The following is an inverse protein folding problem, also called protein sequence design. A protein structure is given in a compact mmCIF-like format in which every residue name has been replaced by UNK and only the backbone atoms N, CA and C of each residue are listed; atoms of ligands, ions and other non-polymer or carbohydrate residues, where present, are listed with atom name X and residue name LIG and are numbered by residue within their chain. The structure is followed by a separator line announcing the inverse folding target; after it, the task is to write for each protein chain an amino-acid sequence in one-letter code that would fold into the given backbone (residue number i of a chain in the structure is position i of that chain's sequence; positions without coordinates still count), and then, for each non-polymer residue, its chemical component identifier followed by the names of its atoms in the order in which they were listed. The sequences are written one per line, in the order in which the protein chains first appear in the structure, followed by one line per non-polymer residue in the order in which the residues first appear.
data_IF_206826768871
#
_entry.id   IF_206826768871
#
_cell.length_a   1.000
_cell.length_b   1.000
_cell.length_c   1.000
_cell.angle_alpha   90.00
_cell.angle_beta   90.00
_cell.angle_gamma   90.00
#
_symmetry.space_group_name_H-M   'P 1'
#
loop_
_entity.id
_entity.type
_entity.pdbx_description
1 polymer ?
#
# COMPACT_ATOMS: atom_id res chain seq x y z
N UNK A 1 11.77 -5.91 -18.12
CA UNK A 1 10.26 -5.48 -17.88
C UNK A 1 10.68 -3.77 -17.16
N UNK A 2 9.70 -2.97 -17.33
CA UNK A 2 10.14 -1.50 -16.72
C UNK A 2 8.30 -1.22 -16.65
N UNK A 3 8.68 -0.34 -15.14
CA UNK A 3 7.18 -0.23 -14.45
C UNK A 3 7.28 0.82 -14.35
N UNK A 4 6.98 2.23 -14.62
CA UNK A 4 6.81 3.80 -14.08
C UNK A 4 5.36 4.14 -13.16
N UNK A 5 6.25 4.27 -11.51
CA UNK A 5 5.39 5.07 -11.28
C UNK A 5 4.51 6.29 -11.09
N UNK A 6 3.11 6.60 -10.78
CA UNK A 6 2.45 8.19 -10.72
C UNK A 6 0.82 7.91 -10.40
N UNK A 7 0.38 8.74 -10.22
CA UNK A 7 -0.78 9.32 -10.18
C UNK A 7 -2.05 10.03 -10.66
N UNK A 8 -1.49 10.41 -11.75
CA UNK A 8 -2.21 11.24 -12.68
C UNK A 8 -1.81 10.55 -14.48
N UNK A 9 -3.22 11.23 -14.69
CA UNK A 9 -3.48 10.54 -16.24
C UNK A 9 -2.22 11.00 -17.32
N UNK A 10 -1.67 12.13 -16.55
CA UNK A 10 -0.10 12.95 -17.31
C UNK A 10 0.66 12.58 -17.26
N UNK A 11 1.38 11.66 -16.09
CA UNK A 11 2.14 10.24 -15.56
C UNK A 11 1.89 8.95 -16.75
N UNK A 12 0.46 8.56 -16.39
CA UNK A 12 0.19 7.31 -17.38
C UNK A 12 0.39 7.80 -18.53
N UNK A 13 -0.28 8.75 -19.60
CA UNK A 13 -0.17 9.20 -21.05
C UNK A 13 1.75 8.93 -20.89
N UNK A 14 2.33 9.78 -20.20
CA UNK A 14 4.01 9.63 -20.68
C UNK A 14 4.62 8.06 -20.23
N UNK A 15 4.12 7.73 -19.53
CA UNK A 15 4.36 6.09 -19.84
C UNK A 15 4.36 4.89 -20.56
N UNK A 16 2.72 4.95 -20.76
CA UNK A 16 2.33 4.32 -22.50
C UNK A 16 3.32 5.31 -23.94
N UNK A 17 3.43 6.63 -24.11
CA UNK A 17 4.69 6.79 -24.96
C UNK A 17 6.43 6.92 -24.60
N UNK A 18 6.41 6.16 -23.26
CA UNK A 18 7.80 5.53 -23.13
C UNK A 18 7.45 4.22 -23.32
N UNK A 19 6.57 3.70 -24.22
CA UNK A 19 6.60 1.69 -23.80
C UNK A 19 6.97 1.53 -22.83
N UNK A 20 6.74 1.90 -21.76
CA UNK A 20 6.78 1.38 -20.17
C UNK A 20 5.39 0.67 -19.32
N UNK A 21 5.34 -0.38 -18.70
CA UNK A 21 4.30 -0.24 -18.13
C UNK A 21 3.77 0.53 -16.97
N UNK A 22 3.07 0.74 -16.81
CA UNK A 22 2.23 1.46 -15.32
C UNK A 22 1.74 1.03 -14.17
N UNK A 23 2.45 1.19 -13.14
CA UNK A 23 2.20 1.32 -11.43
C UNK A 23 1.33 2.80 -10.85
N UNK A 24 0.04 2.65 -10.83
CA UNK A 24 -0.97 3.66 -10.06
C UNK A 24 -0.32 3.74 -8.62
N UNK A 25 -0.66 4.79 -8.17
CA UNK A 25 -0.43 4.90 -6.53
C UNK A 25 -2.37 5.47 -6.08
N UNK A 26 -3.13 5.96 -7.04
CA UNK A 26 -4.18 5.74 -6.36
C UNK A 26 -5.11 4.88 -7.53
N UNK A 27 -6.55 4.25 -6.99
CA UNK A 27 -7.32 3.30 -7.88
C UNK A 27 -8.42 4.49 -8.93
N UNK A 28 -8.11 5.36 -9.27
CA UNK A 28 -8.74 6.33 -9.75
C UNK A 28 -8.59 5.30 -11.83
N UNK A 29 -9.92 5.20 -11.77
CA UNK A 29 -10.47 4.85 -13.37
C UNK A 29 -9.55 5.75 -14.55
N UNK A 30 -9.82 7.18 -13.85
CA UNK A 30 -9.44 8.17 -15.36
C UNK A 30 -7.99 7.90 -14.81
N UNK A 31 -6.83 7.61 -14.50
CA UNK A 31 -5.30 7.27 -14.63
C UNK A 31 -5.05 6.08 -15.61
N UNK A 32 -6.18 5.00 -15.53
CA UNK A 32 -6.23 3.52 -16.40
C UNK A 32 -6.32 4.18 -17.48
N UNK A 33 -7.44 4.78 -17.76
CA UNK A 33 -8.44 4.96 -19.18
C UNK A 33 -7.26 5.70 -20.05
N UNK A 34 -6.45 6.49 -19.22
CA UNK A 34 -5.55 7.21 -20.21
C UNK A 34 -4.31 6.88 -20.20
N UNK A 35 -3.99 6.08 -19.13
CA UNK A 35 -2.91 4.79 -19.97
C UNK A 35 -3.13 3.82 -20.88
N UNK A 36 -4.70 3.09 -21.19
CA UNK A 36 -5.15 2.64 -21.81
C UNK A 36 -5.20 3.05 -23.47
N UNK A 37 -5.71 4.73 -23.38
CA UNK A 37 -5.75 5.48 -24.70
C UNK A 37 -4.65 5.56 -25.33
N UNK A 38 -3.74 5.82 -24.67
CA UNK A 38 -2.03 6.31 -25.13
C UNK A 38 -1.29 5.09 -25.62
N UNK A 39 -1.86 4.25 -24.87
CA UNK A 39 -1.18 2.63 -25.41
C UNK A 39 -1.70 2.27 -26.37
N UNK A 40 -2.78 2.47 -27.16
CA UNK A 40 -3.66 2.31 -28.18
C UNK A 40 -2.81 3.19 -29.38
N UNK A 41 -2.49 4.85 -29.25
CA UNK A 41 -2.10 5.46 -29.75
C UNK A 41 -1.05 5.61 -30.03
N UNK A 42 -0.18 5.01 -29.57
CA UNK A 42 1.07 4.94 -29.89
C UNK A 42 1.31 3.29 -30.21
N UNK A 43 0.42 2.90 -30.27
CA UNK A 43 0.65 1.09 -30.91
C UNK A 43 1.21 0.45 -29.76
N UNK A 44 1.35 0.49 -28.46
CA UNK A 44 1.87 -0.47 -27.43
C UNK A 44 0.67 -0.78 -26.79
N UNK A 45 1.47 -2.61 -26.55
CA UNK A 45 1.13 -3.60 -25.80
C UNK A 45 0.54 -3.42 -24.07
N UNK A 46 0.80 -1.80 -23.33
CA UNK A 46 0.77 -1.70 -22.23
C UNK A 46 0.41 -2.48 -21.41
N UNK A 47 0.48 -2.86 -20.18
CA UNK A 47 -0.95 -3.15 -18.54
C UNK A 47 -0.42 -1.66 -17.85
N UNK A 48 -1.21 -1.68 -16.99
CA UNK A 48 -1.61 -0.91 -15.97
C UNK A 48 -1.80 -1.66 -14.31
N UNK A 49 -1.43 -1.77 -13.84
CA UNK A 49 -1.67 -1.99 -11.91
C UNK A 49 -1.67 -1.00 -11.10
N UNK A 50 -3.31 -0.66 -11.21
CA UNK A 50 -4.03 -0.51 -9.83
C UNK A 50 -3.87 -0.76 -8.58
N UNK A 51 -3.70 -0.28 -7.85
CA UNK A 51 -3.76 -0.51 -6.17
C UNK A 51 -5.21 -1.32 -5.78
N UNK A 52 -5.20 -1.98 -5.17
CA UNK A 52 -6.10 -2.72 -4.08
C UNK A 52 -6.48 -1.88 -3.17
N UNK A 53 -7.94 -2.13 -2.82
CA UNK A 53 -8.75 -1.49 -1.61
C UNK A 53 -7.82 -2.17 -0.11
N UNK A 54 -6.75 -2.79 -0.39
CA UNK A 54 -6.35 -3.12 1.04
C UNK A 54 -5.19 -2.45 1.87
N UNK A 55 -5.08 -2.94 3.20
CA UNK A 55 -4.02 -1.93 3.76
C UNK A 55 -2.92 -1.38 3.44
N UNK A 56 -2.07 -0.50 3.28
CA UNK A 56 -0.86 -0.24 2.91
C UNK A 56 0.44 -0.36 3.67
N UNK A 57 -0.22 -1.28 5.30
CA UNK A 57 0.69 -1.35 5.82
C UNK A 57 0.07 -2.35 6.65
N UNK A 58 0.63 -4.06 6.94
CA UNK A 58 0.64 -4.78 7.86
C UNK A 58 1.35 -5.36 8.89
N UNK A 59 0.98 -5.27 9.78
CA UNK A 59 2.16 -6.07 11.13
C UNK A 59 1.10 -6.81 11.45
N UNK A 60 2.01 -8.58 11.53
CA UNK A 60 1.23 -9.70 12.15
C UNK A 60 1.74 -9.72 13.45
N UNK A 61 1.10 -9.63 14.44
CA UNK A 61 1.29 -10.21 16.11
C UNK A 61 0.72 -11.19 16.79
N UNK A 62 0.82 -11.42 17.49
CA UNK A 62 -0.35 -12.53 18.66
C UNK A 62 -0.75 -11.08 19.80
N UNK A 63 -0.18 -10.20 19.61
CA UNK A 63 -0.77 -9.16 20.36
C UNK A 63 -1.15 -7.39 20.10
N UNK A 64 -2.03 -7.46 19.41
CA UNK A 64 -2.25 -6.41 18.55
C UNK A 64 -2.47 -5.23 19.46
N UNK A 65 -2.82 -4.61 20.27
CA UNK A 65 -2.98 -3.86 21.48
C UNK A 65 -1.81 -3.66 21.85
N UNK A 66 -0.45 -4.40 22.10
CA UNK A 66 0.41 -3.65 22.36
C UNK A 66 1.49 -3.37 21.01
N UNK A 67 1.54 -4.31 20.08
CA UNK A 67 2.00 -3.60 19.05
C UNK A 67 1.59 -2.40 18.60
N UNK A 68 0.21 -2.03 18.23
CA UNK A 68 -0.10 -0.63 17.76
C UNK A 68 0.54 0.66 18.67
N UNK A 69 0.52 0.15 19.83
CA UNK A 69 1.25 0.79 21.11
C UNK A 69 2.79 1.59 20.96
N UNK A 70 3.48 0.57 20.50
CA UNK A 70 4.70 0.16 19.93
C UNK A 70 5.52 0.69 18.73
N UNK A 71 4.15 0.30 17.81
CA UNK A 71 4.54 1.10 16.31
C UNK A 71 3.87 2.33 16.21
N UNK A 72 2.83 3.18 16.98
CA UNK A 72 2.65 4.40 17.23
C UNK A 72 3.71 5.59 16.74
N UNK A 73 4.50 5.28 17.28
CA UNK A 73 5.60 6.65 17.05
C UNK A 73 6.17 6.37 15.70
N UNK A 74 6.14 5.31 14.95
CA UNK A 74 6.45 5.36 13.57
C UNK A 74 4.99 5.58 12.02
N UNK A 75 3.90 5.00 12.80
CA UNK A 75 2.97 5.08 11.90
C UNK A 75 2.97 6.56 12.30
N UNK A 76 2.28 7.09 13.39
CA UNK A 76 2.04 8.84 13.49
C UNK A 76 3.19 9.15 13.01
N UNK A 77 4.43 9.04 12.25
CA UNK A 77 5.73 9.78 11.28
C UNK A 77 5.09 9.87 10.51
N UNK A 78 4.97 8.75 9.94
CA UNK A 78 4.98 8.41 8.39
C UNK A 78 3.42 8.95 7.83
N UNK A 79 2.23 8.88 8.22
CA UNK A 79 1.02 8.98 8.03
C UNK A 79 1.14 10.88 7.97
N UNK A 80 2.25 11.75 9.01
CA UNK A 80 1.92 12.80 9.13
C UNK A 80 2.93 13.59 7.59
N UNK A 81 4.41 12.52 7.59
CA UNK A 81 4.92 13.10 6.95
C UNK A 81 4.71 12.68 5.25
N UNK A 82 4.06 11.77 4.90
CA UNK A 82 3.15 11.77 3.86
C UNK A 82 1.86 12.88 3.66
N UNK A 83 1.34 12.89 4.96
CA UNK A 83 0.46 14.16 4.53
C UNK A 83 1.19 15.44 3.81
N UNK A 84 2.22 15.93 4.82
CA UNK A 84 2.92 17.14 4.00
C UNK A 84 2.94 17.44 2.84
N UNK A 85 3.49 16.18 2.17
CA UNK A 85 3.82 16.11 0.69
C UNK A 85 2.80 15.80 -0.26
N UNK A 86 1.54 15.41 0.04
CA UNK A 86 0.88 15.55 -1.03
C UNK A 86 0.11 16.70 -1.78
N UNK A 87 0.42 17.01 -2.54
CA UNK A 87 0.45 18.12 -3.78
C UNK A 87 -1.14 18.43 -3.96
N UNK A 88 -1.95 19.37 -4.12
CA UNK A 88 -2.77 19.58 -5.11
C UNK A 88 -3.02 18.64 -6.76
N UNK A 89 -3.65 17.52 -6.78
CA UNK A 89 -3.30 16.93 -7.47
C UNK A 89 -2.77 15.53 -7.74
N UNK A 90 -2.21 15.42 -6.91
CA UNK A 90 -1.44 14.03 -6.06
C UNK A 90 -2.80 12.69 -5.45
N UNK A 91 -2.74 12.07 -5.45
CA UNK A 91 -3.63 11.01 -4.06
C UNK A 91 -2.63 9.63 -4.43
N UNK A 92 -2.72 9.20 -3.15
CA UNK A 92 -2.30 7.77 -2.59
C UNK A 92 -3.17 7.04 -1.70
N UNK A 93 -3.34 5.69 -2.40
CA UNK A 93 -4.24 4.98 -1.26
C UNK A 93 -3.67 4.51 -0.47
N UNK A 94 -2.77 4.95 0.40
CA UNK A 94 -2.16 5.11 1.83
C UNK A 94 -2.16 6.62 1.99
N UNK A 95 -2.39 7.28 1.71
CA UNK A 95 -2.38 8.76 2.09
C UNK A 95 -3.91 9.04 3.08
N UNK A 96 -3.87 9.35 4.84
CA UNK A 96 -4.21 9.53 5.93
C UNK A 96 -4.93 10.66 5.95
N UNK A 97 -6.27 10.83 5.80
CA UNK A 97 -6.77 12.24 5.53
C UNK A 97 -6.82 13.13 7.05
N UNK A 98 -6.94 12.14 8.24
CA UNK A 98 -6.81 12.77 9.30
C UNK A 98 -5.55 11.93 10.64
N UNK A 99 -4.71 12.83 10.76
CA UNK A 99 -3.46 12.30 11.63
C UNK A 99 -3.39 13.03 12.84
N UNK A 100 -5.00 13.68 13.49
CA UNK A 100 -4.57 14.29 14.31
C UNK A 100 -4.28 13.33 16.08
N UNK A 101 -5.25 12.21 15.60
CA UNK A 101 -4.83 11.11 16.96
C UNK A 101 -4.25 9.86 15.86
N UNK A 102 -3.79 8.65 17.41
CA UNK A 102 -3.44 7.40 16.93
C UNK A 102 -4.36 6.88 16.23
N UNK A 103 -6.04 7.16 17.18
CA UNK A 103 -7.43 6.68 16.97
C UNK A 103 -7.66 7.17 15.27
N UNK A 104 -8.02 7.76 14.56
CA UNK A 104 -8.11 8.82 13.58
C UNK A 104 -7.32 7.79 12.66
N UNK A 105 -5.88 7.17 12.72
CA UNK A 105 -5.30 6.71 12.11
C UNK A 105 -5.24 5.41 11.94
N UNK A 106 -5.66 4.66 13.03
CA UNK A 106 -6.36 3.12 12.93
C UNK A 106 -7.44 3.27 12.31
N UNK A 107 -8.91 4.28 12.46
CA UNK A 107 -9.80 4.38 11.73
C UNK A 107 -9.65 4.53 10.27
N UNK A 108 -8.71 5.20 9.60
CA UNK A 108 -8.30 5.61 8.40
C UNK A 108 -8.38 4.01 7.45
N UNK A 109 -7.65 2.78 7.83
CA UNK A 109 -7.64 1.45 7.73
C UNK A 109 -6.27 0.94 6.55
N UNK A 110 -5.51 2.38 6.78
CA UNK A 110 -4.61 2.30 6.30
C UNK A 110 -3.63 1.46 6.51
N UNK A 111 -3.22 1.41 7.79
CA UNK A 111 -2.57 0.55 8.64
C UNK A 111 -3.51 -0.67 9.67
N UNK A 112 -3.01 -1.79 9.19
CA UNK A 112 -3.54 -2.90 10.43
C UNK A 112 -2.70 -3.63 10.78
N UNK A 113 -2.83 -3.69 12.53
CA UNK A 113 -1.97 -4.40 13.25
C UNK A 113 -2.86 -5.56 13.99
N UNK A 114 -2.20 -6.82 13.15
CA UNK A 114 -3.46 -8.21 13.20
C UNK A 114 -2.83 -9.22 13.77
N UNK A 115 -3.59 -10.05 14.19
CA UNK A 115 -3.05 -11.59 13.96
C UNK A 115 -3.12 -11.93 12.99
N UNK A 116 -2.39 -13.42 13.03
CA UNK A 116 -2.21 -14.15 12.23
C UNK A 116 -3.63 -14.85 11.01
N UNK A 117 -4.27 -15.35 12.26
CA UNK A 117 -5.96 -15.44 11.55
C UNK A 117 -6.57 -14.27 10.26
N UNK A 118 -6.47 -13.54 11.18
CA UNK A 118 -6.97 -11.72 10.95
C UNK A 118 -6.23 -11.39 9.42
N UNK A 119 -4.87 -11.45 9.50
CA UNK A 119 -3.74 -11.55 8.39
C UNK A 119 -4.31 -12.71 6.90
N UNK A 120 -4.75 -14.01 7.55
CA UNK A 120 -5.48 -14.86 6.82
C UNK A 120 -7.00 -14.64 6.12
N UNK A 121 -7.42 -14.04 6.78
CA UNK A 121 -8.21 -12.81 6.55
C UNK A 121 -8.40 -12.10 5.23
N UNK A 122 -7.35 -10.93 5.58
CA UNK A 122 -7.16 -10.06 4.92
C UNK A 122 -6.40 -10.87 3.30
N UNK A 123 -5.58 -11.60 3.57
CA UNK A 123 -5.63 -12.12 2.28
C UNK A 123 -6.23 -12.81 1.53
N UNK A 124 -7.34 -13.46 2.01
CA UNK A 124 -8.57 -14.42 1.10
C UNK A 124 -9.84 -12.88 1.05
N UNK A 125 -9.79 -12.19 1.50
CA UNK A 125 -10.52 -10.82 1.59
C UNK A 125 -10.22 -10.28 0.19
N UNK A 126 -9.09 -9.50 -0.03
CA UNK A 126 -8.21 -8.79 -1.15
C UNK A 126 -7.31 -9.47 -2.04
N UNK A 127 -6.83 -10.63 -1.91
CA UNK A 127 -6.13 -11.90 -3.18
C UNK A 127 -4.88 -11.09 -2.79
N UNK A 128 -4.33 -9.91 -2.42
CA UNK A 128 -2.97 -9.66 -2.50
C UNK A 128 -3.04 -8.60 -1.65
N UNK A 129 -1.59 -8.95 -0.23
CA UNK A 129 -1.46 -7.82 0.35
C UNK A 129 -0.02 -7.12 0.25
N UNK A 130 0.13 -6.00 0.92
CA UNK A 130 1.46 -4.80 0.52
C UNK A 130 2.23 -5.48 2.29
N UNK A 131 3.17 -6.05 2.39
CA UNK A 131 4.15 -5.90 3.47
C UNK A 131 4.84 -4.88 3.49
N UNK A 132 5.14 -4.04 4.63
CA UNK A 132 6.31 -2.81 4.42
C UNK A 132 6.72 -2.84 5.59
N UNK A 133 7.67 -3.50 5.81
CA UNK A 133 8.48 -3.61 7.17
C UNK A 133 8.87 -2.84 7.87
N UNK A 134 9.79 -1.36 6.88
CA UNK A 134 10.46 -0.79 7.59
C UNK A 134 9.87 0.33 7.34
N UNK A 135 8.45 0.85 7.69
CA UNK A 135 7.02 1.67 7.26
C UNK A 135 7.73 2.85 8.56
N UNK A 136 7.76 3.63 8.28
CA UNK A 136 8.17 5.21 9.06
C UNK A 136 9.56 4.83 9.51
N UNK A 137 10.33 4.11 9.41
CA UNK A 137 11.95 3.98 10.17
C UNK A 137 11.57 2.62 11.25
N UNK A 138 10.80 1.95 11.20
CA UNK A 138 10.54 1.01 12.28
C UNK A 138 11.94 0.53 12.48
N UNK A 139 12.12 -0.33 13.61
CA UNK A 139 13.71 -1.02 13.86
C UNK A 139 13.32 -2.42 13.00
N UNK A 140 14.45 -3.03 12.60
CA UNK A 140 14.76 -3.66 11.84
C UNK A 140 14.18 -5.51 12.92
N UNK A 141 14.51 -5.63 14.34
CA UNK A 141 13.92 -6.33 14.97
C UNK A 141 12.65 -6.22 14.88
N UNK A 142 12.29 -5.08 15.34
CA UNK A 142 10.12 -5.35 15.36
C UNK A 142 9.58 -5.46 14.42
N UNK A 143 10.41 -5.16 13.11
CA UNK A 143 9.91 -5.78 12.03
C UNK A 143 10.22 -7.15 11.29
N UNK A 144 11.38 -7.99 12.01
CA UNK A 144 11.49 -9.28 11.99
C UNK A 144 10.23 -10.07 12.66
N UNK A 145 10.07 -9.21 13.86
CA UNK A 145 9.42 -10.55 14.76
C UNK A 145 7.63 -10.73 13.79
N UNK A 146 7.39 -9.69 13.24
CA UNK A 146 6.21 -9.96 12.10
C UNK A 146 6.08 -10.52 10.87
N UNK A 147 7.34 -10.63 10.43
CA UNK A 147 8.04 -11.38 9.44
C UNK A 147 7.92 -12.75 9.69
N UNK A 148 8.98 -13.37 10.46
CA UNK A 148 8.54 -14.64 11.38
C UNK A 148 6.90 -15.00 11.81
N UNK A 149 5.90 -14.20 12.01
CA UNK A 149 4.81 -15.09 12.28
C UNK A 149 3.89 -15.13 10.99
N UNK A 150 4.22 -13.83 9.97
CA UNK A 150 4.08 -14.46 8.78
C UNK A 150 4.40 -15.57 7.58
N UNK A 151 5.81 -15.94 8.31
CA UNK A 151 6.08 -17.15 7.54
C UNK A 151 5.82 -18.21 8.55
N UNK A 152 5.45 -18.62 9.54
CA UNK A 152 5.32 -19.62 9.81
C UNK A 152 3.65 -19.56 10.24
N UNK A 153 3.11 -18.31 10.32
CA UNK A 153 1.67 -18.57 10.78
C UNK A 153 0.86 -18.38 9.52
N UNK A 154 0.73 -18.01 9.17
CA UNK A 154 0.13 -17.09 7.31
C UNK A 154 0.68 -18.01 6.27
N UNK A 155 1.29 -17.80 5.90
CA UNK A 155 1.89 -18.36 4.71
C UNK A 155 1.49 -19.84 4.77
N UNK A 156 1.72 -20.37 5.48
CA UNK A 156 1.14 -22.06 5.29
C UNK A 156 -0.23 -22.44 5.03
N UNK A 157 -1.10 -21.34 5.59
CA UNK A 157 -2.43 -21.28 5.72
C UNK A 157 -2.97 -21.07 4.31
N UNK A 158 -2.41 -19.87 3.46
CA UNK A 158 -2.68 -19.56 2.66
C UNK A 158 -2.37 -20.42 1.24
N UNK A 159 -1.06 -20.98 1.19
CA UNK A 159 -0.55 -21.80 0.56
C UNK A 159 -1.49 -23.27 0.33
N UNK A 160 -2.26 -23.84 1.08
CA UNK A 160 -2.81 -24.68 1.56
C UNK A 160 -4.32 -24.62 0.73
#
# INVERSE_FOLDING_TARGET
MLLMGGSTPVAARRAARLHCFFSAANNDPAVADAYREECDKVGFKGFVMLPANAPGFIHVTEDPERDWNRLAPYIMHEARSYGEWQRPGQSSVVHVHNTDTLEDVKASGVYAVVTPDECVGLAKKFGSLTMHPLMGGIPPELAQESLDLLEAKVLPTIRA
#
